data_IF_213488714361
#
_entry.id   IF_213488714361
#
_cell.length_a   1.000
_cell.length_b   1.000
_cell.length_c   1.000
_cell.angle_alpha   90.00
_cell.angle_beta   90.00
_cell.angle_gamma   90.00
#
_symmetry.space_group_name_H-M   'P 1'
#
loop_
_entity.id
_entity.type
_entity.pdbx_description
1 polymer ?
#
# COMPACT_ATOMS: atom_id res chain seq x y z
N UNK A 1 -4.28 43.55 -9.08
CA UNK A 1 -3.82 42.38 -7.37
C UNK A 1 -3.36 43.65 -6.92
N UNK A 2 -3.48 43.51 -5.07
CA UNK A 2 -3.95 42.55 -4.60
C UNK A 2 -4.78 42.28 -3.47
N UNK A 3 -5.01 41.95 -2.85
CA UNK A 3 -5.04 40.28 -2.55
C UNK A 3 -6.23 39.83 -1.76
N UNK A 4 -6.87 38.88 -1.91
CA UNK A 4 -7.68 37.84 -1.48
C UNK A 4 -7.28 36.76 -1.51
N UNK A 5 -6.77 36.58 -0.17
CA UNK A 5 -6.14 35.30 0.53
C UNK A 5 -7.39 34.07 0.66
N UNK A 6 -7.40 33.07 0.06
CA UNK A 6 -8.65 31.89 0.63
C UNK A 6 -8.22 31.90 2.23
N UNK A 7 -9.30 31.63 2.81
CA UNK A 7 -9.31 31.12 4.21
C UNK A 7 -8.86 29.76 4.05
N UNK A 8 -7.91 29.60 4.89
CA UNK A 8 -7.19 28.05 5.45
C UNK A 8 -8.43 27.90 6.64
N UNK A 9 -9.75 26.63 6.70
CA UNK A 9 -10.13 26.13 8.14
C UNK A 9 -9.07 25.21 8.32
N UNK A 10 -8.33 25.22 8.77
CA UNK A 10 -7.59 24.37 10.18
C UNK A 10 -8.11 24.08 11.28
N UNK A 11 -9.30 22.89 11.86
CA UNK A 11 -9.73 22.79 12.46
C UNK A 11 -8.95 21.82 13.12
N UNK A 12 -7.75 22.34 13.29
CA UNK A 12 -6.88 21.22 14.57
C UNK A 12 -7.63 21.10 15.78
N UNK A 13 -8.13 20.10 15.77
CA UNK A 13 -8.75 19.48 17.66
C UNK A 13 -7.29 18.71 17.85
N UNK A 14 -6.73 19.33 18.81
CA UNK A 14 -5.13 19.03 19.10
C UNK A 14 -4.88 17.95 19.53
N UNK A 15 -6.21 17.41 20.33
CA UNK A 15 -5.99 16.09 21.53
C UNK A 15 -6.66 14.59 21.28
N UNK A 16 -6.97 14.62 19.91
CA UNK A 16 -8.47 13.39 19.56
C UNK A 16 -6.88 12.80 18.47
N UNK A 17 -6.48 13.09 17.72
CA UNK A 17 -6.12 12.11 16.80
C UNK A 17 -4.94 10.90 17.38
N UNK A 18 -3.98 11.44 18.76
CA UNK A 18 -2.90 10.73 19.26
C UNK A 18 -3.71 9.35 20.02
N UNK A 19 -4.63 9.72 20.52
CA UNK A 19 -5.12 9.05 21.29
C UNK A 19 -5.55 7.48 20.42
N UNK A 20 -6.55 7.99 19.08
CA UNK A 20 -6.68 6.98 18.35
C UNK A 20 -5.91 6.51 17.47
N UNK A 21 -4.28 7.08 16.91
CA UNK A 21 -3.05 6.19 16.89
C UNK A 21 -2.44 5.30 17.73
N UNK A 22 -2.55 5.62 19.34
CA UNK A 22 -2.25 4.67 20.41
C UNK A 22 -3.01 3.46 20.25
N UNK A 23 -4.27 3.80 20.27
CA UNK A 23 -5.25 2.34 20.25
C UNK A 23 -5.37 1.88 19.16
N UNK A 24 -5.09 1.91 17.51
CA UNK A 24 -4.29 1.42 16.47
C UNK A 24 -3.03 0.64 16.80
N UNK A 25 -1.95 1.54 17.66
CA UNK A 25 -1.07 0.68 17.67
C UNK A 25 -0.58 -0.03 18.69
N UNK A 26 -1.35 -0.37 19.40
CA UNK A 26 -1.40 -1.11 20.78
C UNK A 26 -1.26 -2.54 20.35
N UNK A 27 0.54 -3.14 20.82
CA UNK A 27 1.12 -4.02 20.32
C UNK A 27 -0.10 -5.45 21.29
N UNK A 28 -0.61 -6.79 20.44
CA UNK A 28 -1.13 -7.28 21.19
C UNK A 28 0.45 -8.59 20.97
N UNK A 29 0.72 -8.72 22.11
CA UNK A 29 2.09 -9.71 22.39
C UNK A 29 2.97 -10.36 21.14
N UNK A 30 3.98 -10.22 21.03
CA UNK A 30 4.78 -11.43 21.01
C UNK A 30 6.03 -10.67 20.76
N UNK A 31 7.66 -11.90 21.23
CA UNK A 31 8.51 -11.56 21.20
C UNK A 31 9.13 -12.49 19.72
N UNK A 32 10.50 -11.76 19.66
CA UNK A 32 11.64 -13.28 19.17
C UNK A 32 12.43 -12.27 17.83
N UNK A 33 13.39 -11.75 18.12
CA UNK A 33 14.49 -12.08 16.87
C UNK A 33 14.43 -10.96 15.26
N UNK A 34 15.53 -10.57 15.65
CA UNK A 34 16.92 -10.25 15.16
C UNK A 34 17.81 -10.20 13.61
N UNK A 35 18.43 -8.96 13.66
CA UNK A 35 19.91 -9.18 12.78
C UNK A 35 20.33 -9.15 11.43
N UNK A 36 20.34 -8.19 11.18
CA UNK A 36 22.06 -7.80 10.28
C UNK A 36 21.84 -7.78 8.63
N UNK A 37 22.32 -6.61 7.91
CA UNK A 37 23.37 -6.21 7.26
C UNK A 37 24.34 -6.42 6.00
N UNK A 38 24.01 -5.68 4.66
CA UNK A 38 24.81 -5.36 4.07
C UNK A 38 25.85 -6.35 3.70
N UNK A 39 26.23 -5.78 2.48
CA UNK A 39 27.64 -5.94 1.73
C UNK A 39 27.98 -5.30 -0.02
N UNK A 40 29.03 -4.84 -0.28
CA UNK A 40 29.85 -4.02 -1.11
C UNK A 40 29.02 -4.55 -2.33
N UNK A 41 29.23 -3.72 -3.64
CA UNK A 41 28.22 -4.13 -5.12
C UNK A 41 29.55 -4.68 -6.15
N UNK A 42 28.37 -6.32 -5.97
CA UNK A 42 29.76 -7.46 -6.85
C UNK A 42 29.98 -6.85 -8.31
N UNK A 43 31.53 -6.74 -8.70
CA UNK A 43 31.82 -6.79 -9.55
C UNK A 43 31.36 -7.43 -10.90
N UNK A 44 30.91 -7.20 -11.72
CA UNK A 44 29.82 -7.86 -12.62
C UNK A 44 31.11 -8.13 -13.45
N UNK A 45 30.86 -9.54 -13.70
CA UNK A 45 31.29 -10.56 -15.01
C UNK A 45 30.72 -11.32 -15.58
N UNK A 46 31.27 -11.38 -17.28
CA UNK A 46 30.34 -11.77 -18.41
C UNK A 46 29.90 -13.19 -18.31
N UNK A 47 28.78 -13.71 -18.48
CA UNK A 47 28.01 -14.85 -17.71
C UNK A 47 28.98 -15.91 -18.65
N UNK A 48 29.21 -15.84 -20.21
CA UNK A 48 30.44 -16.54 -20.76
C UNK A 48 31.56 -16.85 -21.02
N UNK A 49 32.04 -15.51 -21.28
CA UNK A 49 33.40 -15.68 -21.03
C UNK A 49 34.68 -15.29 -19.90
N UNK A 50 33.21 -15.18 -18.73
CA UNK A 50 34.07 -14.36 -16.97
C UNK A 50 34.70 -13.53 -17.29
N UNK A 51 35.02 -12.59 -18.23
CA UNK A 51 35.77 -11.30 -18.09
C UNK A 51 34.95 -10.22 -17.26
N UNK A 52 35.84 -9.61 -16.48
CA UNK A 52 35.49 -8.68 -15.44
C UNK A 52 34.74 -7.29 -16.47
N UNK A 53 33.83 -6.60 -15.86
CA UNK A 53 33.58 -5.04 -16.29
C UNK A 53 35.05 -4.35 -16.28
N UNK A 54 35.40 -3.33 -17.12
CA UNK A 54 36.55 -2.69 -17.41
C UNK A 54 35.91 -1.12 -17.97
N UNK A 55 36.54 0.00 -17.76
CA UNK A 55 36.54 1.17 -18.03
C UNK A 55 36.05 0.69 -19.87
N UNK A 56 36.91 0.41 -20.67
CA UNK A 56 36.88 -0.35 -21.78
C UNK A 56 35.38 -0.92 -21.97
N UNK A 57 35.41 -2.09 -21.49
CA UNK A 57 34.35 -2.69 -21.55
C UNK A 57 33.59 -2.68 -20.72
N UNK A 58 32.14 -2.48 -21.28
CA UNK A 58 30.87 -2.42 -20.45
C UNK A 58 30.98 -3.48 -20.76
N UNK A 59 29.58 -4.12 -19.76
CA UNK A 59 28.83 -5.71 -20.23
C UNK A 59 27.17 -4.78 -20.26
N UNK A 60 26.04 -5.79 -21.21
CA UNK A 60 25.27 -5.64 -21.41
C UNK A 60 24.72 -6.54 -20.37
N UNK A 61 23.57 -6.62 -20.25
CA UNK A 61 22.10 -7.21 -19.31
C UNK A 61 21.47 -8.11 -20.68
N UNK A 62 21.05 -9.27 -20.14
CA UNK A 62 20.03 -10.07 -21.16
C UNK A 62 18.80 -8.71 -21.36
N UNK A 63 17.95 -9.08 -22.06
CA UNK A 63 17.15 -7.94 -22.36
C UNK A 63 15.90 -8.87 -22.20
N UNK A 64 16.06 -10.03 -21.70
CA UNK A 64 14.87 -11.04 -21.27
C UNK A 64 14.78 -11.05 -19.45
N UNK A 65 15.72 -11.27 -19.23
CA UNK A 65 15.42 -12.42 -17.97
C UNK A 65 16.43 -10.91 -16.99
N UNK A 66 17.40 -10.12 -17.90
CA UNK A 66 18.21 -9.12 -16.59
C UNK A 66 19.00 -9.15 -15.98
N UNK A 67 19.21 -10.26 -15.87
CA UNK A 67 19.94 -10.55 -14.80
C UNK A 67 21.56 -11.35 -15.15
N UNK A 68 21.73 -12.43 -16.40
CA UNK A 68 22.87 -12.46 -16.82
C UNK A 68 23.55 -11.33 -17.58
N UNK A 69 24.83 -10.97 -17.41
CA UNK A 69 25.57 -10.33 -18.10
C UNK A 69 26.69 -10.55 -19.00
N UNK A 70 26.92 -10.05 -20.32
CA UNK A 70 28.04 -9.83 -21.29
C UNK A 70 28.38 -9.12 -21.90
N UNK A 71 29.94 -9.10 -22.34
CA UNK A 71 30.43 -8.05 -23.51
C UNK A 71 29.91 -7.96 -24.73
N UNK A 72 28.63 -8.56 -24.75
CA UNK A 72 28.00 -7.96 -26.25
C UNK A 72 26.61 -9.14 -26.38
N UNK A 73 26.71 -9.15 -27.79
CA UNK A 73 25.60 -10.29 -28.46
C UNK A 73 26.10 -11.37 -28.58
N UNK A 74 27.52 -10.91 -29.04
CA UNK A 74 28.74 -12.25 -29.17
C UNK A 74 28.46 -13.25 -28.53
N UNK A 75 28.45 -12.62 -26.50
CA UNK A 75 28.55 -13.51 -25.77
C UNK A 75 27.74 -13.88 -25.22
N UNK A 76 26.69 -13.30 -25.30
CA UNK A 76 25.59 -13.85 -25.30
C UNK A 76 24.49 -14.62 -26.55
N UNK A 77 24.90 -14.67 -27.59
CA UNK A 77 24.78 -15.89 -28.52
C UNK A 77 25.27 -17.38 -28.00
N UNK A 78 26.55 -17.07 -28.06
CA UNK A 78 27.53 -18.54 -27.74
C UNK A 78 26.70 -19.20 -26.17
N UNK A 79 26.48 -18.24 -25.48
CA UNK A 79 25.84 -18.26 -23.95
C UNK A 79 24.40 -19.02 -24.08
N UNK A 80 24.05 -18.80 -25.10
CA UNK A 80 22.55 -18.67 -25.54
C UNK A 80 21.97 -20.41 -24.71
N UNK A 81 22.34 -21.51 -25.30
CA UNK A 81 21.65 -22.73 -25.21
C UNK A 81 22.12 -23.21 -23.63
N UNK A 82 22.70 -22.82 -22.92
CA UNK A 82 22.81 -22.79 -21.67
C UNK A 82 21.61 -21.85 -21.16
N UNK A 83 22.13 -20.81 -21.51
CA UNK A 83 21.35 -19.56 -20.51
C UNK A 83 19.86 -19.71 -20.93
N UNK A 84 19.12 -20.10 -21.57
CA UNK A 84 17.70 -20.24 -22.71
C UNK A 84 16.82 -20.63 -21.19
N UNK A 85 17.21 -21.62 -20.85
CA UNK A 85 16.34 -22.46 -19.46
C UNK A 85 16.28 -21.74 -18.58
N UNK A 86 17.66 -20.80 -17.64
CA UNK A 86 17.65 -20.07 -16.97
C UNK A 86 16.60 -19.06 -17.08
N UNK A 87 16.49 -18.35 -18.44
CA UNK A 87 16.65 -17.26 -18.81
C UNK A 87 14.63 -16.98 -19.07
N UNK A 88 14.38 -18.41 -19.25
CA UNK A 88 12.86 -18.60 -19.43
C UNK A 88 12.17 -18.47 -17.92
N UNK A 89 13.07 -19.44 -16.81
CA UNK A 89 12.60 -19.19 -15.64
C UNK A 89 12.45 -17.86 -14.76
N UNK A 90 13.33 -17.46 -14.84
CA UNK A 90 13.94 -16.01 -14.44
C UNK A 90 12.51 -14.71 -15.06
N UNK A 91 12.07 -15.14 -16.19
CA UNK A 91 10.82 -14.03 -16.57
C UNK A 91 9.85 -14.51 -16.50
N UNK A 92 9.62 -16.11 -16.01
CA UNK A 92 8.34 -16.49 -15.42
C UNK A 92 8.55 -16.21 -13.52
N UNK A 93 9.39 -15.99 -13.06
CA UNK A 93 9.38 -15.37 -11.63
C UNK A 93 9.45 -14.42 -11.73
N UNK A 94 7.93 -13.86 -10.78
CA UNK A 94 8.00 -12.18 -10.36
C UNK A 94 9.53 -11.90 -9.63
N UNK A 95 9.81 -10.29 -10.35
CA UNK A 95 11.00 -9.88 -9.93
C UNK A 95 11.13 -9.74 -8.17
N UNK A 96 12.25 -9.43 -7.50
CA UNK A 96 12.56 -8.72 -6.48
C UNK A 96 11.21 -8.19 -5.59
N UNK A 97 11.17 -6.55 -6.58
CA UNK A 97 10.27 -5.52 -6.14
C UNK A 97 8.85 -6.29 -6.68
N UNK A 98 8.35 -6.91 -7.19
CA UNK A 98 7.38 -7.35 -7.25
C UNK A 98 6.58 -8.51 -6.26
N UNK A 99 7.57 -9.35 -5.83
CA UNK A 99 7.20 -10.15 -4.29
C UNK A 99 7.53 -9.51 -3.24
N UNK A 100 8.45 -8.53 -3.07
CA UNK A 100 8.23 -7.36 -2.00
C UNK A 100 6.32 -6.60 -2.10
N UNK A 101 6.00 -6.08 -3.18
CA UNK A 101 5.11 -5.21 -3.26
C UNK A 101 3.37 -6.22 -2.65
N UNK A 102 4.07 -7.25 -3.53
CA UNK A 102 2.65 -8.46 -3.07
C UNK A 102 2.63 -9.12 -1.78
N UNK A 103 3.76 -8.84 -1.18
CA UNK A 103 3.92 -9.51 0.62
C UNK A 103 3.64 -8.21 1.49
N UNK A 104 3.64 -6.68 0.52
CA UNK A 104 3.63 -5.79 1.61
C UNK A 104 1.95 -5.64 1.57
N UNK A 105 1.67 -5.80 -0.02
CA UNK A 105 0.03 -5.78 -0.07
C UNK A 105 -0.49 -6.99 0.93
N UNK A 106 -0.38 -8.35 0.73
CA UNK A 106 -0.77 -9.07 1.61
C UNK A 106 -0.52 -8.82 3.05
N UNK A 107 0.23 -8.05 3.86
CA UNK A 107 0.58 -7.56 5.05
C UNK A 107 -0.60 -6.30 5.27
N UNK A 108 -1.00 -5.61 4.20
CA UNK A 108 -1.74 -4.15 4.56
C UNK A 108 -3.39 -4.86 4.36
N UNK A 109 -3.61 -6.00 3.84
CA UNK A 109 -4.64 -7.27 3.85
C UNK A 109 -5.01 -7.50 5.28
N UNK A 110 -3.93 -8.21 5.62
CA UNK A 110 -3.95 -9.04 7.30
C UNK A 110 -4.09 -7.94 8.11
N UNK A 111 -4.16 -6.72 8.27
CA UNK A 111 -4.03 -5.68 9.16
C UNK A 111 -5.31 -5.02 8.89
N UNK A 112 -5.77 -4.74 7.59
CA UNK A 112 -7.05 -4.27 7.30
C UNK A 112 -8.32 -5.36 7.95
N UNK A 113 -8.19 -6.38 7.78
CA UNK A 113 -9.16 -7.97 8.28
C UNK A 113 -9.04 -7.73 9.65
N UNK A 114 -7.95 -7.65 10.32
CA UNK A 114 -7.82 -8.14 11.70
C UNK A 114 -8.31 -7.17 12.43
N UNK A 115 -8.23 -5.37 12.00
CA UNK A 115 -8.65 -4.46 12.66
C UNK A 115 -9.65 -3.62 11.87
N UNK A 116 -10.45 -4.41 11.67
CA UNK A 116 -11.82 -4.13 10.58
C UNK A 116 -13.27 -4.08 11.53
N UNK A 117 -12.90 -3.95 12.77
CA UNK A 117 -14.54 -3.57 13.43
C UNK A 117 -13.93 -2.34 13.92
N UNK A 118 -12.47 -2.03 14.73
CA UNK A 118 -12.07 -1.15 14.91
C UNK A 118 -11.95 0.41 13.57
N UNK A 119 -11.54 0.00 12.86
CA UNK A 119 -11.29 0.84 11.49
C UNK A 119 -12.96 1.79 11.01
N UNK A 120 -13.87 0.49 11.32
CA UNK A 120 -15.30 0.79 11.03
C UNK A 120 -15.64 1.87 11.78
N UNK A 121 -15.59 1.57 13.65
CA UNK A 121 -16.09 2.21 14.41
C UNK A 121 -15.24 3.61 14.54
N UNK A 122 -14.08 3.59 13.78
CA UNK A 122 -13.35 4.40 14.31
C UNK A 122 -13.81 5.88 12.69
N UNK A 123 -14.28 5.15 11.21
CA UNK A 123 -14.87 5.99 9.97
C UNK A 123 -15.73 5.89 10.49
N UNK A 124 -16.81 5.51 11.44
CA UNK A 124 -18.29 5.78 11.37
C UNK A 124 -18.33 7.40 12.26
N UNK A 125 -17.47 7.49 13.29
CA UNK A 125 -17.02 8.76 14.15
C UNK A 125 -16.33 9.86 13.49
N UNK A 126 -15.55 9.35 12.60
CA UNK A 126 -14.86 10.79 12.19
C UNK A 126 -15.23 11.00 10.82
N UNK A 127 -16.16 10.18 10.40
CA UNK A 127 -16.57 10.57 8.87
C UNK A 127 -17.78 11.63 9.45
N UNK A 128 -18.58 11.66 10.72
CA UNK A 128 -19.78 12.38 11.59
C UNK A 128 -20.85 11.79 10.71
N UNK A 129 -20.68 9.96 10.04
CA UNK A 129 -21.72 9.76 9.41
C UNK A 129 -23.37 9.86 10.30
N UNK A 130 -23.29 9.88 11.31
CA UNK A 130 -24.52 9.86 12.33
C UNK A 130 -25.40 11.13 12.20
N UNK A 131 -24.62 12.39 12.28
CA UNK A 131 -25.07 13.56 11.97
C UNK A 131 -25.58 14.33 10.66
N UNK A 132 -24.63 13.59 9.92
CA UNK A 132 -25.20 13.72 8.23
C UNK A 132 -23.97 12.53 7.44
N UNK A 133 -25.19 11.16 7.01
CA UNK A 133 -24.90 10.30 5.68
C UNK A 133 -24.74 10.58 4.85
N UNK A 134 -24.60 12.01 4.19
CA UNK A 134 -24.01 11.86 2.81
C UNK A 134 -22.23 12.05 2.71
N UNK A 135 -21.68 12.27 4.30
CA UNK A 135 -20.58 12.06 4.65
C UNK A 135 -19.57 11.18 4.45
N UNK A 136 -21.05 9.95 4.23
CA UNK A 136 -20.62 8.69 3.53
C UNK A 136 -20.47 8.20 2.08
N UNK A 137 -20.64 9.44 1.52
CA UNK A 137 -20.48 9.37 -0.15
C UNK A 137 -19.35 10.35 -0.14
N UNK A 138 -18.81 11.43 0.56
CA UNK A 138 -18.17 12.73 0.34
C UNK A 138 -16.82 12.61 0.91
N UNK A 139 -16.97 11.98 1.97
CA UNK A 139 -15.74 11.79 3.04
C UNK A 139 -14.97 10.10 2.41
N UNK A 140 -13.45 10.03 2.93
CA UNK A 140 -13.25 8.94 3.21
C UNK A 140 -12.13 8.70 4.27
N UNK A 141 -12.15 7.92 4.73
CA UNK A 141 -11.51 7.83 6.28
C UNK A 141 -9.61 7.12 5.87
N UNK A 142 -8.51 8.27 5.90
CA UNK A 142 -7.54 8.18 4.92
C UNK A 142 -6.52 7.67 5.87
N UNK A 143 -6.26 6.14 5.91
CA UNK A 143 -4.92 6.00 6.88
C UNK A 143 -3.90 5.70 6.46
N UNK A 144 -2.48 5.73 6.82
CA UNK A 144 -1.49 5.87 6.33
C UNK A 144 -0.57 4.77 7.44
N UNK A 145 0.10 3.89 7.25
CA UNK A 145 1.03 2.92 8.24
C UNK A 145 1.91 2.72 7.47
N UNK A 146 2.91 2.50 8.41
CA UNK A 146 4.65 2.09 8.04
C UNK A 146 4.92 0.47 9.31
N UNK A 147 5.51 -0.44 8.34
CA UNK A 147 6.11 -1.69 9.30
C UNK A 147 7.03 -1.17 10.26
N UNK A 148 7.06 -1.74 10.96
CA UNK A 148 7.71 -1.60 12.33
C UNK A 148 9.21 -2.09 12.10
N UNK A 149 10.11 -1.48 12.34
CA UNK A 149 11.48 -2.14 12.04
C UNK A 149 11.59 -3.73 11.93
N UNK A 150 11.97 -4.59 11.27
CA UNK A 150 12.02 -5.91 11.39
C UNK A 150 10.65 -6.61 11.29
N UNK A 151 10.12 -6.24 11.86
CA UNK A 151 8.75 -7.18 11.20
C UNK A 151 7.78 -6.80 10.71
N UNK A 152 7.25 -7.02 9.19
CA UNK A 152 6.68 -7.12 8.62
C UNK A 152 5.13 -7.14 8.62
N UNK A 153 5.00 -7.92 9.69
CA UNK A 153 3.65 -7.80 10.19
C UNK A 153 3.64 -7.24 11.84
N UNK A 154 3.99 -6.22 12.18
CA UNK A 154 3.77 -5.34 12.79
C UNK A 154 3.64 -3.78 12.31
N UNK A 155 2.69 -3.13 12.06
CA UNK A 155 2.31 -1.86 11.61
C UNK A 155 1.94 -0.58 12.68
N UNK A 156 2.79 -0.09 12.27
CA UNK A 156 2.82 1.57 13.29
C UNK A 156 1.79 2.57 12.13
N UNK A 157 0.67 3.05 12.81
CA UNK A 157 -0.21 3.66 11.87
C UNK A 157 0.67 4.98 12.39
N UNK A 158 0.65 6.04 11.40
CA UNK A 158 2.05 7.29 11.37
C UNK A 158 0.96 8.20 11.05
N UNK A 159 -0.40 8.22 10.31
CA UNK A 159 -1.36 9.21 9.76
C UNK A 159 -2.79 8.57 9.81
N UNK A 160 -3.72 9.70 10.25
CA UNK A 160 -4.61 9.16 10.16
C UNK A 160 -5.09 10.57 9.86
N UNK A 161 -6.54 10.74 8.90
CA UNK A 161 -6.74 12.10 8.25
C UNK A 161 -8.35 11.70 7.97
N UNK A 162 -9.14 12.82 7.35
CA UNK A 162 -10.36 12.34 6.86
C UNK A 162 -10.44 13.45 5.12
N UNK A 163 -10.06 12.52 3.80
CA UNK A 163 -10.35 13.51 2.99
C UNK A 163 -11.68 13.70 2.20
N UNK A 164 -11.50 14.58 1.48
CA UNK A 164 -12.75 15.00 0.62
C UNK A 164 -12.58 14.08 -0.17
N UNK A 165 -13.45 12.90 -1.03
CA UNK A 165 -13.40 12.35 -2.39
C UNK A 165 -13.18 13.39 -3.66
N UNK A 166 -14.01 14.29 -3.52
CA UNK A 166 -13.46 15.21 -4.39
C UNK A 166 -12.30 15.90 -4.56
N UNK A 167 -11.58 15.73 -3.62
CA UNK A 167 -9.83 16.38 -3.68
C UNK A 167 -9.49 14.98 -3.75
N UNK A 168 -9.02 14.51 -4.19
CA UNK A 168 -8.04 12.36 -4.93
C UNK A 168 -8.17 13.09 -5.93
N UNK A 169 -6.97 12.23 -6.23
CA UNK A 169 -6.76 11.78 -7.27
C UNK A 169 -7.82 11.15 -8.41
N UNK A 170 -7.58 11.27 -10.02
CA UNK A 170 -9.06 10.56 -10.61
C UNK A 170 -9.20 9.31 -10.52
N UNK A 171 -7.75 8.26 -10.61
CA UNK A 171 -7.87 6.61 -10.73
C UNK A 171 -8.19 6.48 -8.87
N UNK A 172 -8.16 7.03 -7.37
CA UNK A 172 -8.41 6.78 -6.40
C UNK A 172 -9.91 7.01 -6.53
N UNK A 173 -10.10 8.32 -6.77
CA UNK A 173 -11.45 8.30 -6.62
C UNK A 173 -12.55 7.35 -7.52
N UNK A 174 -12.54 6.81 -8.33
CA UNK A 174 -12.57 6.26 -9.38
C UNK A 174 -13.10 4.89 -8.93
N UNK A 175 -12.24 4.19 -7.80
CA UNK A 175 -11.74 3.29 -7.48
C UNK A 175 -12.68 3.15 -6.24
N UNK A 176 -12.92 4.29 -5.39
CA UNK A 176 -13.84 4.45 -4.72
C UNK A 176 -15.27 4.19 -4.87
N UNK A 177 -15.50 5.05 -6.11
CA UNK A 177 -16.82 5.46 -6.59
C UNK A 177 -16.96 4.05 -6.93
N UNK A 178 -16.35 3.34 -7.79
CA UNK A 178 -17.05 1.97 -8.25
C UNK A 178 -17.22 0.92 -7.49
N UNK A 179 -16.23 1.20 -6.16
CA UNK A 179 -16.47 0.24 -5.10
C UNK A 179 -17.69 0.57 -4.04
N UNK A 180 -18.43 1.62 -4.32
CA UNK A 180 -19.70 1.98 -3.17
C UNK A 180 -20.38 1.34 -4.98
N UNK A 181 -20.32 1.75 -5.54
CA UNK A 181 -21.57 1.18 -6.88
C UNK A 181 -22.17 0.43 -6.83
N UNK A 182 -20.84 -1.37 -6.89
CA UNK A 182 -21.18 -2.67 -6.86
C UNK A 182 -21.58 -3.11 -5.17
N UNK A 183 -21.89 -2.31 -4.03
CA UNK A 183 -22.38 -1.86 -3.00
C UNK A 183 -24.09 -1.84 -2.39
N UNK A 184 -23.86 -0.75 -3.44
CA UNK A 184 -25.20 0.20 -3.42
C UNK A 184 -26.18 -0.51 -4.00
N UNK A 185 -25.80 -1.47 -4.43
CA UNK A 185 -27.35 -2.76 -5.05
C UNK A 185 -28.27 -2.96 -4.06
N UNK A 186 -28.09 -2.29 -2.66
CA UNK A 186 -29.00 -1.98 -2.20
C UNK A 186 -29.46 -0.64 -1.93
N UNK A 187 -30.41 0.33 -1.84
CA UNK A 187 -30.58 1.87 -2.30
C UNK A 187 -30.87 2.31 -0.61
N UNK A 188 -30.96 1.22 0.66
CA UNK A 188 -31.30 1.59 1.67
C UNK A 188 -29.84 1.53 2.48
N UNK A 189 -28.07 1.27 1.92
CA UNK A 189 -27.47 1.60 2.56
C UNK A 189 -26.27 2.59 2.25
N UNK A 190 -26.08 3.31 3.04
CA UNK A 190 -24.88 4.46 3.37
C UNK A 190 -23.41 3.90 3.39
N UNK A 191 -23.04 3.47 2.12
CA UNK A 191 -21.81 3.08 2.23
C UNK A 191 -20.57 4.03 2.29
N UNK A 192 -20.00 3.95 3.18
CA UNK A 192 -18.87 4.22 3.90
C UNK A 192 -17.18 4.18 3.19
N UNK A 193 -16.33 4.51 3.04
CA UNK A 193 -15.06 4.37 2.71
C UNK A 193 -13.70 4.66 3.58
N UNK A 194 -12.77 3.29 3.85
CA UNK A 194 -11.47 3.82 4.23
C UNK A 194 -10.57 3.81 3.58
N UNK A 195 -9.69 4.29 3.16
CA UNK A 195 -8.33 4.08 2.30
C UNK A 195 -7.37 3.58 3.69
N UNK A 196 -6.06 2.24 3.54
CA UNK A 196 -5.52 1.99 3.92
C UNK A 196 -4.50 2.16 3.28
N UNK A 197 -3.43 2.63 3.33
CA UNK A 197 -1.81 2.72 2.46
C UNK A 197 -0.68 2.40 3.25
N UNK A 198 0.39 1.52 2.96
CA UNK A 198 1.93 2.33 3.54
C UNK A 198 2.34 3.01 2.51
N UNK A 199 2.84 3.91 3.66
CA UNK A 199 3.74 4.93 3.05
C UNK A 199 4.55 4.95 2.93
N UNK A 200 5.58 3.55 2.56
CA UNK A 200 6.67 3.38 2.17
C UNK A 200 6.37 3.12 0.92
N UNK A 201 5.99 2.62 0.12
CA UNK A 201 5.46 1.79 -0.88
C UNK A 201 4.33 1.92 -2.03
N UNK A 202 3.54 2.83 -1.07
CA UNK A 202 2.08 3.32 -1.49
C UNK A 202 1.11 1.86 -2.02
N UNK A 203 1.52 1.05 -1.32
CA UNK A 203 0.75 -0.16 -1.50
C UNK A 203 -0.87 0.43 -0.43
N UNK A 204 -1.95 0.19 -1.11
CA UNK A 204 -3.11 0.65 -0.80
C UNK A 204 -4.37 -0.34 -0.56
N UNK A 205 -4.92 -0.24 0.06
CA UNK A 205 -6.25 -1.03 0.01
C UNK A 205 -7.77 -0.17 0.73
N UNK A 206 -8.87 -0.15 -0.11
CA UNK A 206 -9.79 0.46 0.27
C UNK A 206 -10.75 -0.79 0.84
N UNK A 207 -11.57 -0.28 2.21
CA UNK A 207 -12.19 -1.18 2.73
C UNK A 207 -13.91 -0.25 2.41
N UNK A 208 -14.84 -0.96 2.96
CA UNK A 208 -16.34 -0.09 2.72
C UNK A 208 -16.70 -0.95 3.44
N UNK A 209 -17.51 -0.33 4.39
CA UNK A 209 -18.84 -0.43 5.38
C UNK A 209 -19.86 0.42 4.99
N UNK A 210 -20.92 0.08 6.18
CA UNK A 210 -22.46 0.12 5.68
C UNK A 210 -23.21 0.37 7.04
N UNK A 211 -24.21 1.62 6.84
CA UNK A 211 -24.89 1.80 7.87
C UNK A 211 -26.54 1.42 7.64
N UNK A 212 -26.86 0.71 8.09
CA UNK A 212 -28.31 0.53 8.24
C UNK A 212 -28.97 1.45 8.70
N UNK A 213 -30.13 2.22 8.29
CA UNK A 213 -31.01 3.15 8.75
C UNK A 213 -31.11 3.29 10.41
N UNK A 214 -30.64 4.29 10.91
CA UNK A 214 -31.58 4.58 12.13
C UNK A 214 -32.35 3.74 13.44
N UNK A 215 -30.99 2.70 13.87
CA UNK A 215 -30.89 2.21 15.03
C UNK A 215 -29.65 1.52 15.33
N UNK A 216 -29.33 2.46 16.36
CA UNK A 216 -27.82 2.23 17.22
C UNK A 216 -27.32 0.56 17.39
N UNK A 217 -28.93 -0.18 18.17
CA UNK A 217 -28.55 -1.19 18.82
C UNK A 217 -28.64 -2.26 17.54
N UNK A 218 -29.27 -2.16 16.87
CA UNK A 218 -28.83 -2.87 15.24
C UNK A 218 -27.78 -2.95 14.41
N UNK A 219 -26.99 -2.88 15.18
CA UNK A 219 -25.65 -3.75 14.43
C UNK A 219 -25.31 -3.31 12.83
N UNK A 220 -23.96 -2.94 13.38
CA UNK A 220 -23.09 -2.57 12.08
C UNK A 220 -22.68 -4.00 11.33
N UNK A 221 -23.33 -3.93 10.29
CA UNK A 221 -23.27 -4.80 9.19
C UNK A 221 -22.06 -4.80 8.48
N UNK A 222 -20.75 -6.32 8.98
CA UNK A 222 -19.68 -5.91 8.97
C UNK A 222 -19.71 -7.39 7.41
N UNK A 223 -19.71 -6.70 6.62
CA UNK A 223 -19.51 -7.63 5.04
C UNK A 223 -17.80 -8.31 5.06
#
# INVERSE_FOLDING_TARGET
>A
MPNSSPIHFTIAHPEFPQAMTNLMNTPMVESFLGGAENSEPSALTCYHCKQRRSSEKQLSRCTGCCTAVYCGTACQRAAWPEHKAFCTKVQTSPSPRTKFLVRRANAVFAYASRHRPLLFSIAYHELKIRYDKENAARKVLWVGFKPRDYEETKWDVVRVEVRLVETLEEEVRDEIQSGRRLRLQDPVLNVFAIMLYDVECMVSKCLFGSVLDDNPERGLRIF
#
